data_IF_814421834240
#
_entry.id   IF_814421834240
#
_cell.length_a   1.000
_cell.length_b   1.000
_cell.length_c   1.000
_cell.angle_alpha   90.00
_cell.angle_beta   90.00
_cell.angle_gamma   90.00
#
_symmetry.space_group_name_H-M   'P 1'
#
loop_
_entity.id
_entity.type
_entity.pdbx_description
1 polymer ?
#
# COMPACT_ATOMS: atom_id res chain seq x y z
N UNK A 1 33.48 -33.18 6.89
CA UNK A 1 32.04 -33.90 7.01
C UNK A 1 31.32 -32.98 7.94
N UNK A 2 30.14 -32.27 7.89
CA UNK A 2 29.31 -31.57 8.61
C UNK A 2 28.63 -33.10 9.12
N UNK A 3 28.47 -32.63 11.04
CA UNK A 3 27.45 -33.54 11.89
C UNK A 3 26.20 -33.30 10.96
N UNK A 4 25.62 -34.61 11.40
CA UNK A 4 24.59 -34.95 10.50
C UNK A 4 22.98 -34.49 11.10
N UNK A 5 22.94 -34.22 12.77
CA UNK A 5 22.28 -33.74 13.54
C UNK A 5 22.98 -33.10 14.52
N UNK A 6 22.06 -31.45 14.37
CA UNK A 6 21.94 -30.08 14.93
C UNK A 6 21.40 -30.40 16.19
N UNK A 7 21.39 -30.03 17.60
CA UNK A 7 20.40 -29.39 18.42
C UNK A 7 19.18 -28.21 17.97
N UNK A 8 17.95 -28.52 18.05
CA UNK A 8 17.21 -27.75 17.62
C UNK A 8 17.71 -26.14 18.54
N UNK A 9 17.31 -25.02 17.97
CA UNK A 9 17.73 -23.98 19.17
C UNK A 9 16.38 -24.23 20.04
N UNK A 10 16.45 -23.95 20.93
CA UNK A 10 15.00 -23.83 22.18
C UNK A 10 14.01 -22.98 21.76
N UNK A 11 12.78 -23.44 22.04
CA UNK A 11 11.90 -22.75 22.00
C UNK A 11 12.04 -21.27 22.29
N UNK A 12 12.66 -20.31 21.66
CA UNK A 12 12.32 -18.68 21.90
C UNK A 12 10.90 -18.46 21.36
N UNK A 13 10.03 -18.64 22.59
CA UNK A 13 8.69 -17.27 22.61
C UNK A 13 9.39 -16.10 22.06
N UNK A 14 9.58 -15.66 20.76
CA UNK A 14 9.10 -14.26 20.28
C UNK A 14 8.52 -13.52 20.90
N UNK A 15 8.82 -12.35 21.94
CA UNK A 15 7.46 -11.57 22.26
C UNK A 15 6.67 -11.17 21.49
N UNK A 16 5.47 -11.07 21.22
CA UNK A 16 4.66 -9.99 20.21
C UNK A 16 5.35 -9.02 19.60
N UNK A 17 5.34 -8.54 18.74
CA UNK A 17 6.05 -7.37 17.87
C UNK A 17 5.30 -6.45 18.26
N UNK A 18 5.75 -5.52 18.88
CA UNK A 18 4.58 -3.93 18.99
C UNK A 18 4.19 -3.49 17.84
N UNK A 19 2.95 -2.21 17.83
CA UNK A 19 3.02 -1.80 16.70
C UNK A 19 4.43 -0.53 15.72
N UNK A 20 4.37 -1.05 14.81
CA UNK A 20 5.71 -0.25 14.12
C UNK A 20 4.42 0.86 13.62
N UNK A 21 5.28 2.15 13.72
CA UNK A 21 4.65 3.04 13.36
C UNK A 21 5.99 4.06 12.35
N UNK A 22 5.53 4.63 11.55
CA UNK A 22 6.40 5.40 10.59
C UNK A 22 5.55 6.46 10.15
N UNK A 23 6.59 7.99 11.22
CA UNK A 23 6.11 9.34 11.00
C UNK A 23 6.15 10.46 9.62
N UNK A 24 7.53 9.26 9.02
CA UNK A 24 8.30 10.18 7.91
C UNK A 24 8.96 11.23 8.10
N UNK A 25 9.39 11.81 9.28
CA UNK A 25 9.76 13.07 9.38
C UNK A 25 11.62 13.08 9.55
N UNK A 26 12.04 11.82 9.16
CA UNK A 26 13.21 12.01 8.89
C UNK A 26 13.54 12.52 7.75
N UNK A 27 14.98 12.53 7.21
CA UNK A 27 15.50 12.78 5.76
C UNK A 27 15.48 11.82 5.10
N UNK A 28 15.65 10.38 5.73
CA UNK A 28 15.73 9.45 5.07
C UNK A 28 14.57 8.16 5.04
N UNK A 29 14.38 7.84 3.83
CA UNK A 29 13.39 6.64 3.61
C UNK A 29 13.68 5.16 5.14
N UNK A 30 12.67 4.90 5.05
CA UNK A 30 12.87 4.23 6.67
C UNK A 30 13.37 2.70 5.45
N UNK A 31 14.42 1.76 5.93
CA UNK A 31 15.07 0.74 6.16
C UNK A 31 13.97 -0.17 5.40
N UNK A 32 12.94 -0.41 6.19
CA UNK A 32 11.59 -1.17 5.51
C UNK A 32 11.52 -1.49 4.22
N UNK A 33 11.19 -0.06 3.74
CA UNK A 33 10.73 -0.10 2.65
C UNK A 33 11.76 0.00 1.72
N UNK A 34 11.19 -0.07 0.63
CA UNK A 34 11.75 -0.65 -1.02
C UNK A 34 10.71 0.45 -2.13
N UNK A 35 11.11 0.27 -3.29
CA UNK A 35 10.09 0.76 -4.51
C UNK A 35 10.79 0.13 -5.62
N UNK A 36 10.09 -0.13 -6.90
CA UNK A 36 10.02 -0.35 -7.65
C UNK A 36 10.94 -0.10 -8.66
N UNK A 37 12.07 -0.84 -9.32
CA UNK A 37 12.90 -0.86 -10.59
C UNK A 37 14.01 0.50 -10.76
N UNK A 38 13.03 1.10 -10.80
CA UNK A 38 13.85 2.58 -11.02
C UNK A 38 14.91 2.89 -9.93
N UNK A 39 16.46 3.03 -10.61
CA UNK A 39 17.32 3.98 -10.49
C UNK A 39 17.61 5.30 -9.53
N UNK A 40 16.14 6.23 -10.01
CA UNK A 40 15.98 7.28 -9.76
C UNK A 40 15.09 7.97 -8.38
N UNK A 41 14.82 8.04 -7.35
CA UNK A 41 13.89 7.50 -6.58
C UNK A 41 13.02 9.29 -6.38
N UNK A 42 14.08 9.99 -6.73
CA UNK A 42 13.67 11.35 -6.55
C UNK A 42 12.61 11.69 -7.23
N UNK A 43 12.57 11.05 -8.25
CA UNK A 43 11.38 11.24 -9.42
C UNK A 43 9.61 10.56 -9.15
N UNK A 44 9.98 9.90 -8.42
CA UNK A 44 8.74 8.96 -7.55
C UNK A 44 8.60 9.36 -6.23
N UNK A 45 9.23 9.61 -5.38
CA UNK A 45 8.65 9.88 -3.87
C UNK A 45 9.70 11.00 -3.67
N UNK A 46 8.99 11.62 -2.22
CA UNK A 46 10.37 12.90 -1.70
C UNK A 46 9.78 12.54 -0.42
N UNK A 47 10.59 12.81 0.86
CA UNK A 47 10.61 12.83 2.36
C UNK A 47 10.59 14.37 2.76
N UNK A 48 9.59 15.18 3.18
CA UNK A 48 9.32 16.44 2.97
C UNK A 48 9.69 17.27 4.53
N UNK A 49 9.72 16.39 5.48
CA UNK A 49 9.96 16.06 7.27
C UNK A 49 9.07 16.04 7.74
N UNK A 50 8.36 16.00 7.19
CA UNK A 50 6.46 15.74 7.73
C UNK A 50 5.84 14.74 6.80
N UNK A 51 6.00 13.82 6.08
CA UNK A 51 5.63 13.03 5.01
C UNK A 51 6.41 12.45 4.24
N UNK A 52 5.82 11.32 3.42
CA UNK A 52 5.99 10.70 2.39
C UNK A 52 5.20 11.48 1.33
N UNK A 53 5.48 12.40 0.17
CA UNK A 53 5.33 12.70 -0.88
C UNK A 53 5.62 10.85 -1.79
N UNK A 54 4.45 10.84 -2.98
CA UNK A 54 4.68 9.94 -3.69
C UNK A 54 4.33 10.95 -5.11
N UNK A 55 4.78 11.16 -6.08
CA UNK A 55 4.95 11.68 -7.36
C UNK A 55 4.17 10.99 -7.90
N UNK A 56 2.76 11.27 -8.40
CA UNK A 56 2.24 10.11 -9.71
C UNK A 56 2.85 9.86 -10.77
N UNK A 57 3.09 8.67 -11.25
CA UNK A 57 3.53 8.24 -12.17
C UNK A 57 2.14 7.24 -13.09
N UNK A 58 3.50 6.53 -13.76
CA UNK A 58 2.59 5.06 -14.48
C UNK A 58 1.07 4.19 -13.46
N UNK A 59 0.62 3.58 -14.17
CA UNK A 59 -0.25 2.46 -13.69
C UNK A 59 0.58 1.54 -12.47
N UNK A 60 -0.07 1.22 -11.76
CA UNK A 60 0.09 -0.06 -10.78
C UNK A 60 0.30 -1.63 -11.45
N UNK A 61 0.01 -1.36 -12.90
CA UNK A 61 0.52 -2.41 -13.12
C UNK A 61 1.58 -2.48 -14.62
N UNK A 62 2.34 -1.14 -14.72
CA UNK A 62 3.13 -1.10 -15.66
C UNK A 62 4.63 -1.19 -15.37
N UNK A 63 5.54 -1.69 -16.12
CA UNK A 63 6.99 -2.52 -15.94
C UNK A 63 7.87 -1.42 -15.18
N UNK A 64 7.38 0.07 -16.01
CA UNK A 64 8.51 1.22 -15.73
C UNK A 64 8.01 1.69 -14.91
N UNK A 65 8.06 3.33 -14.86
CA UNK A 65 8.32 3.99 -13.70
C UNK A 65 7.01 4.32 -12.25
N UNK A 66 6.85 2.96 -11.55
CA UNK A 66 5.53 3.06 -10.68
C UNK A 66 5.89 4.01 -9.15
N UNK A 67 5.06 4.85 -8.56
CA UNK A 67 5.21 5.34 -7.50
C UNK A 67 4.74 4.73 -6.35
N UNK A 68 5.34 3.40 -6.35
CA UNK A 68 5.35 2.49 -4.82
C UNK A 68 5.80 2.54 -4.43
N UNK A 69 5.84 2.76 -3.11
CA UNK A 69 6.71 2.49 -1.76
C UNK A 69 6.21 1.30 -1.20
N UNK A 70 6.81 0.46 -0.81
CA UNK A 70 5.82 -1.14 -0.04
C UNK A 70 7.37 -1.85 0.70
N UNK A 71 6.45 -2.27 1.85
CA UNK A 71 7.47 -2.86 2.85
C UNK A 71 6.97 -4.70 2.75
N UNK A 72 7.54 -5.17 3.08
CA UNK A 72 7.28 -6.67 3.19
C UNK A 72 6.46 -7.49 3.90
N UNK A 73 5.55 -8.00 3.67
CA UNK A 73 4.35 -8.94 4.57
C UNK A 73 5.15 -9.76 5.51
N UNK A 74 5.59 -10.08 6.72
CA UNK A 74 6.44 -10.47 7.44
C UNK A 74 5.78 -11.66 7.67
N UNK A 75 4.08 -11.68 8.27
CA UNK A 75 3.21 -12.01 8.94
C UNK A 75 1.99 -12.74 8.09
N UNK A 76 1.31 -14.02 8.45
CA UNK A 76 -0.10 -14.00 7.93
C UNK A 76 -0.96 -13.71 8.67
N UNK A 77 -0.94 -13.15 9.31
CA UNK A 77 -2.02 -12.25 9.95
C UNK A 77 -1.48 -10.74 10.69
N UNK A 78 -2.15 -9.58 9.84
CA UNK A 78 -1.43 -8.64 10.36
C UNK A 78 -2.58 -7.43 9.72
N UNK A 79 -2.20 -6.15 10.40
CA UNK A 79 -2.79 -4.78 10.06
C UNK A 79 -1.96 -3.93 9.71
N UNK A 80 -1.91 -3.25 8.39
CA UNK A 80 -1.24 -1.87 7.98
C UNK A 80 -2.25 -1.09 7.88
N UNK A 81 -1.54 0.26 7.95
CA UNK A 81 -2.31 1.57 8.15
C UNK A 81 -1.51 2.63 7.53
N UNK A 82 -2.37 3.28 6.61
CA UNK A 82 -1.88 4.78 6.37
C UNK A 82 -3.01 5.68 6.15
N UNK A 83 -2.20 7.17 6.64
CA UNK A 83 -2.56 8.29 6.85
C UNK A 83 -2.71 8.77 5.34
N UNK A 84 -4.01 9.05 4.08
CA UNK A 84 -3.28 9.93 3.03
C UNK A 84 -3.66 11.28 3.13
N UNK A 85 -3.12 12.21 4.02
CA UNK A 85 -3.00 13.20 4.38
C UNK A 85 -3.34 14.95 3.57
N UNK A 86 -3.19 14.16 2.01
CA UNK A 86 -3.41 15.40 1.43
C UNK A 86 -3.57 14.76 -0.01
N UNK A 87 -5.05 14.49 -0.84
CA UNK A 87 -4.68 14.33 -2.27
C UNK A 87 -5.91 14.44 -2.80
N UNK A 88 -6.27 15.56 -3.76
CA UNK A 88 -7.19 15.78 -4.74
C UNK A 88 -7.25 15.57 -6.07
N UNK A 89 -8.05 14.11 -6.18
CA UNK A 89 -7.80 13.71 -7.56
C UNK A 89 -8.77 14.41 -8.76
N UNK A 90 -8.60 14.82 -9.47
CA UNK A 90 -9.01 15.64 -10.59
C UNK A 90 -9.54 15.20 -11.85
N UNK A 91 -9.11 14.19 -11.59
CA UNK A 91 -9.75 12.98 -12.92
C UNK A 91 -9.75 11.46 -12.50
N UNK A 92 -10.23 10.70 -13.01
CA UNK A 92 -10.39 9.33 -12.85
C UNK A 92 -8.77 8.55 -13.31
N UNK A 93 -7.71 9.77 -13.82
CA UNK A 93 -6.54 8.75 -14.19
C UNK A 93 -5.85 9.10 -12.97
N UNK A 94 -5.65 9.83 -12.29
CA UNK A 94 -5.02 10.08 -10.79
C UNK A 94 -5.03 9.31 -9.98
N UNK A 95 -4.70 8.54 -9.04
CA UNK A 95 -5.15 7.59 -8.33
C UNK A 95 -4.15 7.48 -7.22
N UNK A 96 -4.40 7.23 -5.84
CA UNK A 96 -3.29 7.11 -4.90
C UNK A 96 -4.08 6.79 -3.26
N UNK A 97 -3.22 5.98 -2.63
CA UNK A 97 -4.23 4.80 -1.59
C UNK A 97 -3.00 4.03 -0.84
N UNK A 98 -3.91 2.65 -0.78
CA UNK A 98 -2.70 1.36 0.03
C UNK A 98 -2.79 0.24 -0.90
N UNK A 99 -2.10 -0.30 -1.08
CA UNK A 99 -2.10 -1.65 -1.93
C UNK A 99 -0.99 -2.73 -0.98
N UNK A 100 -2.09 -4.04 -1.31
CA UNK A 100 -0.82 -5.52 -1.21
C UNK A 100 -0.52 -6.03 -2.41
N UNK A 101 1.19 -5.71 -3.12
CA UNK A 101 1.17 -5.84 -4.05
C UNK A 101 2.37 -7.00 -4.20
N UNK A 102 2.14 -8.48 -4.90
CA UNK A 102 2.83 -9.22 -5.36
C UNK A 102 3.30 -8.93 -6.39
N UNK A 103 3.21 -8.56 -7.34
CA UNK A 103 3.48 -7.79 -9.08
C UNK A 103 2.15 -7.34 -9.86
N UNK A 104 2.32 -6.90 -10.97
CA UNK A 104 1.37 -6.45 -11.77
C UNK A 104 0.11 -7.37 -12.06
N UNK A 105 0.11 -8.54 -12.33
CA UNK A 105 -0.66 -9.65 -12.37
C UNK A 105 -1.82 -10.22 -11.43
N UNK A 106 -1.16 -9.88 -10.00
CA UNK A 106 -1.27 -10.16 -8.63
C UNK A 106 -1.28 -9.22 -7.48
N UNK A 107 -2.36 -8.42 -7.42
CA UNK A 107 -2.21 -7.12 -6.22
C UNK A 107 -3.65 -6.59 -5.93
N UNK A 108 -3.74 -6.05 -4.83
CA UNK A 108 -5.03 -5.63 -4.61
C UNK A 108 -5.06 -4.27 -3.54
N UNK A 109 -5.90 -2.83 -3.94
CA UNK A 109 -5.32 -1.68 -3.60
C UNK A 109 -7.04 -1.21 -3.33
N UNK A 110 -7.12 -0.39 -2.50
CA UNK A 110 -7.60 0.73 -2.01
C UNK A 110 -7.16 2.01 -2.08
N UNK A 111 -7.71 2.91 -3.57
CA UNK A 111 -7.25 3.84 -4.09
C UNK A 111 -8.52 4.99 -3.55
N UNK A 112 -7.92 6.27 -3.65
CA UNK A 112 -8.76 7.40 -3.72
C UNK A 112 -8.71 7.83 -5.19
N UNK A 113 -9.69 7.91 -5.88
CA UNK A 113 -9.09 8.40 -7.28
C UNK A 113 -10.93 9.81 -7.27
N UNK A 114 -10.93 10.11 -8.62
CA UNK A 114 -12.41 10.98 -8.94
C UNK A 114 -13.17 9.87 -9.90
N UNK A 115 -14.75 10.05 -9.12
CA UNK A 115 -15.21 9.42 -10.15
C UNK A 115 -16.93 10.61 -10.38
N UNK A 116 -16.96 10.62 -11.16
CA UNK A 116 -17.98 12.00 -11.65
C UNK A 116 -19.73 11.30 -11.54
N UNK A 117 -19.81 9.96 -11.68
CA UNK A 117 -21.08 8.98 -10.46
C UNK A 117 -21.39 8.96 -9.85
N UNK A 118 -20.14 8.91 -9.10
CA UNK A 118 -20.11 8.96 -7.69
C UNK A 118 -20.23 10.43 -6.93
N UNK A 119 -19.73 11.49 -7.62
CA UNK A 119 -19.95 12.47 -6.90
C UNK A 119 -18.89 13.21 -7.06
N UNK A 120 -17.75 12.81 -7.34
CA UNK A 120 -16.62 13.01 -7.22
C UNK A 120 -15.23 12.57 -6.73
N UNK A 121 -14.67 12.84 -5.76
CA UNK A 121 -13.41 12.21 -4.72
C UNK A 121 -14.19 11.08 -4.34
N UNK A 122 -13.74 9.46 -4.58
CA UNK A 122 -14.24 8.60 -4.31
C UNK A 122 -13.37 7.43 -4.05
N UNK A 123 -13.68 6.46 -2.87
CA UNK A 123 -12.44 5.11 -3.02
C UNK A 123 -13.19 4.22 -3.85
N UNK A 124 -11.83 3.05 -4.62
CA UNK A 124 -12.43 2.19 -5.46
C UNK A 124 -11.34 1.51 -4.94
N UNK A 125 -12.12 0.23 -4.87
CA UNK A 125 -10.90 -1.30 -5.13
C UNK A 125 -10.79 -1.62 -6.16
N UNK A 126 -9.26 -1.59 -6.30
CA UNK A 126 -8.93 -2.43 -7.62
C UNK A 126 -8.42 -4.05 -6.85
N UNK A 127 -8.31 -4.98 -8.18
CA UNK A 127 -8.20 -6.01 -7.76
C UNK A 127 -7.43 -7.10 -9.05
N UNK A 128 -6.00 -7.49 -9.19
CA UNK A 128 -5.74 -8.62 -10.10
C UNK A 128 -6.04 -9.75 -9.67
N UNK A 129 -7.03 -10.95 -9.42
CA UNK A 129 -6.54 -12.05 -8.97
C UNK A 129 -5.45 -12.99 -9.56
N UNK A 130 -4.51 -12.92 -9.83
CA UNK A 130 -3.66 -13.42 -10.93
C UNK A 130 -3.70 -13.60 -12.05
N UNK A 131 -4.35 -12.59 -12.54
CA UNK A 131 -4.57 -12.57 -13.99
C UNK A 131 -3.50 -12.69 -15.18
N UNK A 132 -2.73 -13.64 -15.57
CA UNK A 132 -1.45 -13.47 -16.44
C UNK A 132 -2.42 -14.09 -17.74
N UNK A 133 -1.45 -13.42 -18.35
CA UNK A 133 -0.29 -12.53 -18.71
C UNK A 133 -1.55 -11.08 -19.02
N UNK A 134 -2.33 -10.70 -18.93
CA UNK A 134 -2.81 -9.83 -19.12
C UNK A 134 -2.97 -8.89 -18.32
N UNK A 135 -3.14 -9.01 -16.89
CA UNK A 135 -3.27 -8.23 -15.86
C UNK A 135 -4.64 -7.67 -16.11
N UNK A 136 -4.99 -7.99 -16.26
CA UNK A 136 -6.67 -7.63 -16.30
C UNK A 136 -6.94 -6.79 -14.84
N UNK A 137 -7.31 -5.37 -14.78
CA UNK A 137 -7.82 -4.82 -13.18
C UNK A 137 -9.42 -5.10 -13.27
N UNK A 138 -10.07 -5.67 -11.94
CA UNK A 138 -10.82 -5.95 -12.15
C UNK A 138 -11.85 -5.02 -10.85
N UNK A 139 -12.81 -4.31 -10.51
CA UNK A 139 -13.16 -4.06 -9.55
C UNK A 139 -14.57 -4.47 -8.55
N UNK A 140 -14.47 -4.94 -7.74
CA UNK A 140 -14.96 -5.90 -7.05
C UNK A 140 -16.10 -4.99 -6.58
N UNK A 141 -16.22 -4.11 -5.81
CA UNK A 141 -16.99 -3.31 -5.57
C UNK A 141 -17.51 -1.90 -6.16
N UNK A 142 -18.47 -0.90 -6.42
CA UNK A 142 -18.96 0.56 -6.72
C UNK A 142 -17.99 1.12 -5.99
N UNK A 143 -17.57 1.79 -6.51
CA UNK A 143 -16.86 3.51 -5.92
C UNK A 143 -17.56 4.10 -4.53
N UNK A 144 -16.95 3.82 -4.02
CA UNK A 144 -17.47 5.34 -2.46
C UNK A 144 -17.55 6.75 -2.35
N UNK A 145 -18.19 7.09 -2.43
CA UNK A 145 -17.73 8.58 -2.47
C UNK A 145 -17.38 8.52 -0.98
N UNK A 146 -16.39 9.86 -0.76
CA UNK A 146 -15.92 10.21 0.61
C UNK A 146 -15.25 11.67 0.54
N UNK A 147 -15.23 12.29 2.28
CA UNK A 147 -15.57 13.84 2.16
C UNK A 147 -14.21 14.34 1.60
N UNK A 148 -14.12 15.46 1.33
CA UNK A 148 -12.75 15.90 1.31
C UNK A 148 -11.49 15.63 2.71
N UNK A 149 -10.49 16.16 2.24
CA UNK A 149 -9.43 15.89 3.61
C UNK A 149 -8.78 14.34 4.01
N UNK A 150 -7.93 14.59 4.74
CA UNK A 150 -7.96 13.86 5.34
C UNK A 150 -8.14 12.04 5.48
N UNK A 151 -8.01 11.25 5.13
CA UNK A 151 -8.32 9.70 5.17
C UNK A 151 -7.62 8.69 5.66
N UNK A 152 -7.71 7.50 6.39
CA UNK A 152 -7.36 6.80 7.48
C UNK A 152 -7.66 5.33 6.26
N UNK A 153 -6.25 4.73 5.48
CA UNK A 153 -6.68 3.62 4.85
C UNK A 153 -6.10 2.99 5.67
N UNK A 154 -6.94 1.39 5.97
CA UNK A 154 -6.07 0.11 6.14
C UNK A 154 -6.64 -1.40 5.07
N UNK A 155 -5.32 -1.86 5.79
CA UNK A 155 -6.07 -3.52 5.02
C UNK A 155 -5.96 -4.52 6.37
N UNK A 156 -6.49 -5.07 6.68
CA UNK A 156 -6.33 -6.51 7.68
C UNK A 156 -6.16 -7.12 6.62
N UNK A 157 -5.12 -8.28 7.25
CA UNK A 157 -5.22 -9.98 6.76
C UNK A 157 -5.27 -10.78 7.71
N UNK A 158 -6.05 -11.80 7.57
CA UNK A 158 -6.18 -13.12 8.15
C UNK A 158 -5.65 -13.98 7.75
N UNK A 159 -4.70 -14.77 7.24
CA UNK A 159 -4.48 -16.13 6.66
C UNK A 159 -4.79 -15.68 5.26
N UNK A 160 -5.71 -16.70 4.85
CA UNK A 160 -6.41 -16.21 3.11
C UNK A 160 -7.39 -15.32 3.24
N UNK A 161 -7.79 -14.54 4.23
CA UNK A 161 -8.86 -13.40 4.25
C UNK A 161 -7.80 -12.10 3.92
N UNK A 162 -8.75 -11.48 3.28
CA UNK A 162 -8.22 -9.48 3.32
C UNK A 162 -9.10 -8.95 2.96
N UNK A 163 -9.14 -7.66 4.10
CA UNK A 163 -10.00 -6.49 3.89
C UNK A 163 -9.61 -5.08 4.14
N UNK A 164 -9.95 -4.29 3.34
CA UNK A 164 -9.40 -2.85 3.12
C UNK A 164 -10.80 -1.93 3.41
N UNK A 165 -10.51 -1.37 4.55
CA UNK A 165 -11.22 -0.43 5.05
C UNK A 165 -10.47 1.14 5.09
N UNK A 166 -11.83 2.30 4.73
CA UNK A 166 -11.18 3.57 4.78
C UNK A 166 -12.36 4.40 5.47
N UNK A 167 -11.64 5.54 6.25
CA UNK A 167 -12.65 6.24 7.22
C UNK A 167 -11.76 7.63 6.97
N UNK A 168 -12.75 8.45 7.11
CA UNK A 168 -12.29 9.95 7.17
C UNK A 168 -11.57 10.04 8.58
N UNK A 169 -10.25 10.89 8.19
CA UNK A 169 -9.43 11.02 9.41
C UNK A 169 -10.11 11.58 10.75
N UNK A 170 -10.14 10.95 12.11
CA UNK A 170 -10.07 12.06 13.26
C UNK A 170 -9.23 13.38 13.03
N UNK A 171 -9.76 14.49 13.31
CA UNK A 171 -8.79 15.70 13.50
C UNK A 171 -8.43 15.17 15.26
N UNK A 172 -6.99 14.89 15.33
CA UNK A 172 -6.25 14.91 16.33
C UNK A 172 -5.54 15.94 16.63
#
# INVERSE_FOLDING_TARGET
MPALEAEAPGEAMAEPEGPVEYRFDGPDLPADFQWLRTPYPERILTLTGAALRLHGRESIGSWYEQALVARRQAHHAYRAETRLAAFAPESYQQAAGLTTYYNRTKLHALMVSHDAEAGGRSLTLMSCPGDWPDGRLVYPAGPLAVPDGPLDLAVEVRGATQRFSGAAAANG
#
